data_IF_042530378410
#
_entry.id   IF_042530378410
#
_cell.length_a   1.000
_cell.length_b   1.000
_cell.length_c   1.000
_cell.angle_alpha   90.00
_cell.angle_beta   90.00
_cell.angle_gamma   90.00
#
_symmetry.space_group_name_H-M   'P 1'
#
loop_
_entity.id
_entity.type
_entity.pdbx_description
1 polymer ?
#
# COMPACT_ATOMS: atom_id res chain seq x y z
N UNK A 1 -50.12 24.55 -43.73
CA UNK A 1 -49.51 23.80 -42.69
C UNK A 1 -50.09 23.82 -42.10
N UNK A 2 -51.09 22.51 -41.33
CA UNK A 2 -52.03 22.33 -40.42
C UNK A 2 -50.68 21.87 -39.05
N UNK A 3 -50.66 22.97 -38.14
CA UNK A 3 -50.39 22.47 -36.74
C UNK A 3 -51.16 21.35 -35.93
N UNK A 4 -50.83 20.24 -36.06
CA UNK A 4 -51.69 19.33 -35.68
C UNK A 4 -51.88 19.84 -33.72
N UNK A 5 -53.19 20.08 -33.47
CA UNK A 5 -52.90 19.69 -31.81
C UNK A 5 -53.41 18.96 -31.11
N UNK A 6 -51.81 18.03 -31.17
CA UNK A 6 -52.31 16.93 -30.47
C UNK A 6 -52.73 17.07 -29.09
N UNK A 7 -53.64 16.50 -29.10
CA UNK A 7 -54.77 16.23 -27.80
C UNK A 7 -54.48 15.15 -26.62
N UNK A 8 -53.32 15.70 -25.81
CA UNK A 8 -52.73 14.66 -24.63
C UNK A 8 -53.77 13.54 -23.89
N UNK A 9 -53.18 12.39 -24.48
CA UNK A 9 -54.09 10.98 -23.88
C UNK A 9 -54.46 11.28 -22.54
N UNK A 10 -55.30 10.52 -22.00
CA UNK A 10 -55.34 11.09 -20.31
C UNK A 10 -55.16 9.52 -19.72
N UNK A 11 -54.30 9.03 -20.42
CA UNK A 11 -53.01 7.99 -19.96
C UNK A 11 -51.34 8.28 -19.88
N UNK A 12 -51.27 9.68 -21.21
CA UNK A 12 -50.21 10.14 -20.53
C UNK A 12 -50.03 11.29 -19.31
N UNK A 13 -51.36 12.00 -18.86
CA UNK A 13 -51.27 12.69 -17.89
C UNK A 13 -51.82 11.56 -16.65
N UNK A 14 -51.91 10.69 -16.65
CA UNK A 14 -51.71 9.32 -15.59
C UNK A 14 -50.12 9.81 -15.26
N UNK A 15 -49.34 9.07 -16.49
CA UNK A 15 -47.79 9.05 -16.75
C UNK A 15 -47.07 9.76 -15.96
N UNK A 16 -47.57 11.59 -16.49
CA UNK A 16 -46.56 12.91 -16.26
C UNK A 16 -46.90 12.81 -14.70
N UNK A 17 -48.66 12.84 -14.19
CA UNK A 17 -49.25 12.95 -12.90
C UNK A 17 -48.16 11.95 -11.80
N UNK A 18 -47.82 10.82 -12.50
CA UNK A 18 -47.37 9.99 -11.35
C UNK A 18 -45.98 9.57 -11.13
N UNK A 19 -45.15 10.03 -12.15
CA UNK A 19 -43.43 10.93 -12.19
C UNK A 19 -43.48 11.82 -11.66
N UNK A 20 -44.28 13.03 -11.97
CA UNK A 20 -44.28 14.11 -10.95
C UNK A 20 -44.73 14.34 -9.40
N UNK A 21 -45.88 13.58 -8.68
CA UNK A 21 -45.61 12.73 -7.47
C UNK A 21 -44.31 11.75 -7.29
N UNK A 22 -43.75 11.13 -8.22
CA UNK A 22 -43.05 9.83 -7.73
C UNK A 22 -41.89 11.29 -7.20
N UNK A 23 -41.11 12.31 -7.76
CA UNK A 23 -40.15 13.00 -8.09
C UNK A 23 -40.24 13.61 -6.64
N UNK A 24 -41.72 14.60 -6.59
CA UNK A 24 -42.24 15.53 -5.46
C UNK A 24 -41.53 14.95 -3.72
N UNK A 25 -41.83 13.39 -3.79
CA UNK A 25 -41.64 13.10 -2.34
C UNK A 25 -40.43 12.00 -2.22
N UNK A 26 -39.65 11.47 -3.41
CA UNK A 26 -39.11 10.06 -3.33
C UNK A 26 -37.25 11.10 -3.71
N UNK A 27 -37.18 12.19 -4.12
CA UNK A 27 -36.23 13.32 -4.62
C UNK A 27 -35.19 14.00 -3.33
N UNK A 28 -36.08 14.42 -2.50
CA UNK A 28 -35.11 14.72 -1.82
C UNK A 28 -34.43 14.02 -0.41
N UNK A 29 -34.82 12.61 -0.17
CA UNK A 29 -34.25 11.91 -0.08
C UNK A 29 -33.05 10.85 -0.64
N UNK A 30 -33.82 10.81 -1.65
CA UNK A 30 -32.70 10.06 -2.75
C UNK A 30 -31.46 11.20 -3.19
N UNK A 31 -31.54 12.59 -3.34
CA UNK A 31 -30.95 13.43 -3.68
C UNK A 31 -29.88 13.87 -2.24
N UNK A 32 -30.44 13.49 -1.14
CA UNK A 32 -29.69 13.61 0.08
C UNK A 32 -28.83 12.28 -0.11
N UNK A 33 -29.16 11.31 -0.47
CA UNK A 33 -27.56 10.44 0.18
C UNK A 33 -27.01 10.17 -1.26
N UNK A 34 -27.39 10.54 -2.53
CA UNK A 34 -26.37 11.08 -3.48
C UNK A 34 -25.45 11.88 -3.17
N UNK A 35 -25.61 12.83 -2.72
CA UNK A 35 -24.79 13.89 -1.86
C UNK A 35 -23.85 13.42 -1.08
N UNK A 36 -24.67 12.72 0.52
CA UNK A 36 -23.83 12.18 1.29
C UNK A 36 -23.00 11.10 0.32
N UNK A 37 -23.00 10.25 -0.31
CA UNK A 37 -22.20 9.20 -1.38
C UNK A 37 -21.26 10.18 -1.96
N UNK A 38 -21.65 10.94 -2.73
CA UNK A 38 -20.55 11.98 -3.35
C UNK A 38 -19.44 12.49 -2.17
N UNK A 39 -19.72 12.91 -1.10
CA UNK A 39 -19.09 13.18 -0.24
C UNK A 39 -18.30 12.25 0.49
N UNK A 40 -18.67 10.84 0.88
CA UNK A 40 -17.36 9.73 1.29
C UNK A 40 -17.09 9.15 -0.23
N UNK A 41 -17.40 9.44 -1.47
CA UNK A 41 -16.43 9.05 -2.77
C UNK A 41 -15.05 10.00 -2.44
N UNK A 42 -15.25 11.28 -2.11
CA UNK A 42 -14.06 12.48 -2.24
C UNK A 42 -13.24 12.09 -1.34
N UNK A 43 -13.98 12.14 0.03
CA UNK A 43 -12.91 11.46 1.17
C UNK A 43 -12.47 9.74 1.24
N UNK A 44 -13.06 8.99 0.16
CA UNK A 44 -12.37 7.45 0.38
C UNK A 44 -11.45 7.91 -0.92
N UNK A 45 -11.54 8.77 -1.75
CA UNK A 45 -10.32 9.37 -2.78
C UNK A 45 -9.42 9.57 -1.99
N UNK A 46 -9.45 10.49 -0.81
CA UNK A 46 -8.67 11.15 -0.25
C UNK A 46 -7.49 10.07 0.27
N UNK A 47 -8.28 9.61 1.43
CA UNK A 47 -7.86 8.64 1.81
C UNK A 47 -7.32 7.28 1.40
N UNK A 48 -7.58 7.33 0.17
CA UNK A 48 -7.03 5.88 -1.03
C UNK A 48 -5.67 6.87 -1.39
N UNK A 49 -5.43 8.24 -1.98
CA UNK A 49 -4.69 8.55 -2.60
C UNK A 49 -3.57 8.27 -1.37
N UNK A 50 -3.55 8.90 -0.24
CA UNK A 50 -3.13 9.38 0.86
C UNK A 50 -2.14 7.55 1.35
N UNK A 51 -3.33 6.40 1.97
CA UNK A 51 -2.85 4.96 1.49
C UNK A 51 -2.00 4.43 0.42
N UNK A 52 -2.34 5.41 -0.97
CA UNK A 52 -1.68 4.24 -2.00
C UNK A 52 0.03 5.32 -1.81
N UNK A 53 0.39 6.37 -1.43
CA UNK A 53 1.24 7.22 -1.32
C UNK A 53 2.14 6.54 -0.31
N UNK A 54 1.52 6.32 0.64
CA UNK A 54 2.51 5.24 2.04
C UNK A 54 3.03 3.92 1.28
N UNK A 55 1.88 3.47 0.91
CA UNK A 55 2.73 1.83 0.14
C UNK A 55 3.56 1.91 -0.83
N UNK A 56 3.61 3.27 -1.38
CA UNK A 56 4.53 3.42 -2.89
C UNK A 56 5.78 3.50 -1.94
N UNK A 57 5.68 4.61 -0.89
CA UNK A 57 7.11 4.92 -0.10
C UNK A 57 7.46 3.63 0.64
N UNK A 58 6.61 3.06 1.36
CA UNK A 58 7.09 1.97 2.07
C UNK A 58 7.81 0.58 0.90
N UNK A 59 6.79 0.70 0.00
CA UNK A 59 7.56 -0.46 -1.06
C UNK A 59 8.76 0.25 -1.65
N UNK A 60 9.09 1.03 -1.72
CA UNK A 60 10.51 1.93 -2.58
C UNK A 60 11.73 1.67 -1.09
N UNK A 61 11.35 2.00 -0.37
CA UNK A 61 11.76 1.52 0.81
C UNK A 61 12.19 0.30 1.05
N UNK A 62 11.88 -0.87 1.10
CA UNK A 62 11.57 -2.22 0.89
C UNK A 62 12.71 -2.63 -0.25
N UNK A 63 12.11 -1.84 -1.41
CA UNK A 63 13.08 -3.04 -2.23
C UNK A 63 14.42 -2.11 -2.05
N UNK A 64 14.68 -1.20 -1.65
CA UNK A 64 16.06 -0.39 -1.44
C UNK A 64 16.45 -1.67 -0.18
N UNK A 65 15.99 -1.67 0.26
CA UNK A 65 16.60 -2.33 1.71
C UNK A 65 17.08 -4.18 1.02
N UNK A 66 16.31 -4.58 0.24
CA UNK A 66 16.58 -5.90 -0.61
C UNK A 66 17.86 -5.45 -1.93
N UNK A 67 18.16 -5.02 -2.07
CA UNK A 67 18.77 -4.08 -3.12
C UNK A 67 20.43 -4.10 -2.67
N UNK A 68 20.46 -3.46 -1.09
CA UNK A 68 21.83 -3.59 0.02
C UNK A 68 21.96 -4.63 0.15
N UNK A 69 20.72 -5.48 0.81
CA UNK A 69 20.80 -7.19 1.06
C UNK A 69 21.54 -8.09 0.55
N UNK A 70 21.25 -7.87 -1.00
CA UNK A 70 21.53 -9.07 -2.01
C UNK A 70 23.05 -8.19 -2.22
N UNK A 71 23.23 -6.69 -2.29
CA UNK A 71 24.93 -6.35 -2.68
C UNK A 71 25.57 -6.52 -1.29
N UNK A 72 25.08 -7.00 0.17
CA UNK A 72 25.59 -7.23 0.96
C UNK A 72 25.67 -8.64 0.82
N UNK A 73 24.99 -9.37 0.35
CA UNK A 73 25.51 -10.87 0.60
C UNK A 73 26.30 -11.06 -0.64
N UNK A 74 26.59 -10.21 -1.44
CA UNK A 74 27.67 -10.46 -2.70
C UNK A 74 29.24 -10.61 -2.25
N UNK A 75 29.31 -9.12 -0.94
CA UNK A 75 30.15 -9.09 -0.64
C UNK A 75 30.85 -10.32 0.06
N UNK A 76 29.64 -11.02 0.96
CA UNK A 76 30.01 -12.20 1.74
C UNK A 76 30.42 -13.40 0.70
N UNK A 77 29.88 -13.38 -0.27
CA UNK A 77 30.12 -14.58 -1.22
C UNK A 77 31.63 -14.18 -1.85
N UNK A 78 32.03 -12.63 -1.86
CA UNK A 78 33.38 -12.54 -2.61
C UNK A 78 33.97 -12.90 -1.05
N UNK A 79 34.08 -12.45 0.23
CA UNK A 79 34.76 -13.03 1.24
C UNK A 79 34.87 -14.37 1.46
N UNK A 80 34.28 -14.90 0.93
CA UNK A 80 34.21 -16.56 1.27
C UNK A 80 35.26 -17.34 0.02
N UNK A 81 34.87 -16.62 -0.94
CA UNK A 81 35.95 -17.14 -2.18
C UNK A 81 37.07 -16.56 -2.08
N UNK A 82 37.50 -15.40 -1.67
CA UNK A 82 39.31 -14.98 -1.19
C UNK A 82 39.70 -15.94 -0.03
N UNK A 83 38.59 -16.66 0.89
CA UNK A 83 38.78 -17.23 2.27
C UNK A 83 39.27 -18.79 1.48
N UNK A 84 38.85 -18.97 0.66
CA UNK A 84 38.93 -20.59 0.07
C UNK A 84 40.09 -20.44 -0.80
N UNK A 85 40.45 -19.18 -1.43
CA UNK A 85 41.62 -19.08 -2.03
C UNK A 85 42.68 -18.76 -1.18
N UNK A 86 43.03 -18.49 0.26
CA UNK A 86 43.47 -18.25 1.37
C UNK A 86 44.10 -19.61 1.85
N UNK A 87 42.81 -20.42 2.00
CA UNK A 87 43.29 -21.31 2.45
C UNK A 87 43.78 -22.47 1.32
N UNK A 88 43.48 -22.36 0.22
CA UNK A 88 44.24 -23.20 -0.39
C UNK A 88 45.75 -22.86 -0.74
N UNK A 89 46.05 -21.75 -0.95
CA UNK A 89 47.75 -20.81 -0.42
C UNK A 89 48.49 -21.33 0.45
N UNK A 90 47.52 -21.49 1.81
CA UNK A 90 47.48 -22.07 3.27
C UNK A 90 48.34 -23.78 2.94
N UNK A 91 47.45 -24.74 2.39
CA UNK A 91 47.74 -26.05 1.73
C UNK A 91 48.97 -26.42 1.20
N UNK A 92 49.09 -24.98 -0.16
CA UNK A 92 50.47 -24.97 -0.87
C UNK A 92 51.56 -24.77 -0.02
N UNK A 93 51.64 -23.45 0.69
CA UNK A 93 53.25 -23.78 1.53
C UNK A 93 53.47 -24.72 2.19
N UNK A 94 52.80 -25.75 2.23
CA UNK A 94 53.40 -27.28 3.40
C UNK A 94 53.92 -28.21 2.64
N UNK A 95 53.04 -28.00 1.12
CA UNK A 95 53.76 -28.83 0.12
C UNK A 95 55.23 -28.99 -0.24
N UNK A 96 55.94 -30.32 -0.20
CA UNK A 96 57.22 -30.09 -0.61
C UNK A 96 57.60 -30.29 -2.03
N UNK A 97 58.46 -29.08 -2.51
CA UNK A 97 59.25 -28.75 -3.75
C UNK A 97 58.74 -27.09 -4.19
N UNK A 98 57.75 -27.28 -3.98
CA UNK A 98 57.37 -25.70 -3.98
C UNK A 98 57.98 -24.41 -3.47
N UNK A 99 57.37 -23.04 -3.83
CA UNK A 99 58.32 -21.67 -3.36
C UNK A 99 57.11 -21.18 -2.40
N UNK A 100 57.09 -22.17 -1.15
CA UNK A 100 56.63 -21.34 0.31
C UNK A 100 56.73 -19.83 0.28
N UNK A 101 57.73 -18.95 -0.13
CA UNK A 101 57.89 -17.78 0.10
C UNK A 101 56.83 -16.89 -0.72
N UNK A 102 56.81 -17.57 -1.72
CA UNK A 102 55.40 -17.00 -2.60
C UNK A 102 53.95 -16.93 -2.27
N UNK A 103 53.81 -18.20 -1.57
CA UNK A 103 52.59 -18.56 -1.21
C UNK A 103 52.47 -17.71 0.39
N UNK A 104 52.94 -17.71 1.07
CA UNK A 104 53.16 -16.48 2.25
C UNK A 104 52.67 -15.19 1.99
N UNK A 105 53.58 -14.73 1.19
CA UNK A 105 53.32 -13.49 0.48
C UNK A 105 51.58 -13.41 0.27
N UNK A 106 51.06 -14.53 -1.55
CA UNK A 106 49.70 -14.71 -0.86
C UNK A 106 49.02 -14.63 0.11
N UNK A 107 48.84 -15.21 1.08
CA UNK A 107 48.27 -15.80 2.53
C UNK A 107 47.97 -14.34 3.04
N UNK A 108 49.06 -13.26 3.62
CA UNK A 108 49.09 -12.13 3.88
C UNK A 108 48.57 -11.03 2.70
N UNK A 109 48.03 -11.17 1.60
CA UNK A 109 47.60 -10.22 0.45
C UNK A 109 46.14 -11.20 0.73
N UNK A 110 45.47 -12.36 0.70
CA UNK A 110 44.52 -12.50 1.08
C UNK A 110 43.91 -11.92 2.36
N UNK A 111 44.73 -12.24 3.35
CA UNK A 111 44.24 -11.90 4.65
C UNK A 111 43.85 -10.01 5.21
N UNK A 112 44.63 -9.44 4.14
CA UNK A 112 44.52 -7.85 4.16
C UNK A 112 43.38 -7.61 2.86
N UNK A 113 42.76 -8.08 2.17
CA UNK A 113 41.59 -7.82 1.39
C UNK A 113 40.58 -8.39 1.22
N UNK A 114 40.48 -9.35 2.42
CA UNK A 114 39.67 -10.33 3.12
C UNK A 114 38.79 -9.16 4.51
N UNK A 115 39.62 -8.80 4.92
CA UNK A 115 38.88 -7.83 6.27
C UNK A 115 38.80 -6.31 5.60
N UNK A 116 39.35 -5.71 4.09
CA UNK A 116 38.10 -4.73 3.75
C UNK A 116 37.17 -5.26 3.16
N UNK A 117 36.74 -6.30 2.25
CA UNK A 117 35.93 -6.74 2.23
C UNK A 117 35.04 -7.05 3.22
N UNK A 118 34.93 -7.66 4.06
CA UNK A 118 34.45 -8.03 5.53
C UNK A 118 33.81 -7.03 6.30
N UNK A 119 34.72 -5.04 6.12
CA UNK A 119 34.01 -4.55 6.75
C UNK A 119 32.89 -3.94 5.58
N UNK A 120 33.09 -3.95 4.26
CA UNK A 120 32.12 -3.48 3.33
C UNK A 120 30.95 -4.29 3.33
N UNK A 121 31.32 -5.40 3.41
CA UNK A 121 29.49 -6.59 3.84
C UNK A 121 29.08 -5.68 5.20
N UNK A 122 29.51 -5.72 6.51
CA UNK A 122 29.26 -5.33 7.71
C UNK A 122 28.73 -3.64 7.41
N UNK A 123 29.40 -3.09 6.82
CA UNK A 123 28.90 -1.57 6.96
C UNK A 123 27.37 -1.77 5.75
N UNK A 124 27.25 -1.75 4.61
CA UNK A 124 26.00 -2.89 3.57
C UNK A 124 25.35 -3.12 4.22
N UNK A 125 25.42 -4.19 5.55
CA UNK A 125 24.26 -5.23 6.10
C UNK A 125 23.51 -3.74 7.47
N UNK A 126 24.78 -3.05 7.98
CA UNK A 126 24.04 -2.03 8.74
C UNK A 126 23.05 -0.82 7.91
N UNK A 127 23.61 -0.50 6.79
CA UNK A 127 22.39 0.03 6.09
C UNK A 127 21.27 -1.07 5.52
N UNK A 128 21.55 -1.94 5.28
CA UNK A 128 19.76 -2.80 5.33
C UNK A 128 19.46 -3.05 5.93
N UNK A 129 20.27 -3.12 7.28
CA UNK A 129 18.81 -3.32 8.42
C UNK A 129 18.41 -1.57 8.41
N UNK A 130 19.00 -0.55 8.61
CA UNK A 130 18.20 0.80 8.77
C UNK A 130 17.01 0.95 7.97
N UNK A 131 17.71 0.60 6.22
CA UNK A 131 16.37 0.47 5.56
C UNK A 131 15.02 -0.25 5.95
N UNK A 132 15.24 -1.60 6.41
CA UNK A 132 14.53 -2.72 6.20
C UNK A 132 13.64 -1.75 7.49
N UNK A 133 14.30 -1.07 8.99
CA UNK A 133 13.47 -0.79 9.85
C UNK A 133 12.61 0.03 9.26
N UNK A 134 13.48 1.42 8.81
CA UNK A 134 12.22 2.57 7.59
C UNK A 134 11.31 1.94 6.94
N UNK A 135 11.37 0.45 6.55
CA UNK A 135 10.35 0.27 5.93
C UNK A 135 8.99 -0.25 6.63
N UNK A 136 9.43 -0.96 7.65
CA UNK A 136 8.68 -1.43 8.84
C UNK A 136 7.62 -0.79 9.61
N UNK A 137 8.14 0.58 9.77
CA UNK A 137 7.48 1.42 10.18
C UNK A 137 6.04 2.40 9.56
N UNK A 138 6.91 2.05 8.02
CA UNK A 138 6.01 2.88 7.14
C UNK A 138 4.91 1.66 6.70
N UNK A 139 4.73 0.51 6.55
CA UNK A 139 4.41 -0.52 6.26
C UNK A 139 3.14 -0.41 7.78
N UNK A 140 3.72 -0.63 8.75
CA UNK A 140 2.88 -0.51 9.80
C UNK A 140 1.17 0.89 9.90
N UNK A 141 2.13 1.64 9.72
CA UNK A 141 1.15 3.18 8.82
C UNK A 141 0.08 2.56 8.04
N UNK A 142 0.47 1.74 6.79
CA UNK A 142 -0.19 1.29 5.53
C UNK A 142 -1.29 0.72 6.09
N UNK A 143 -0.77 -0.04 6.94
CA UNK A 143 -2.12 -1.46 7.52
C UNK A 143 -3.44 -0.93 8.14
N UNK A 144 -3.10 0.16 8.13
CA UNK A 144 -4.00 1.00 9.33
C UNK A 144 -4.62 2.06 8.47
N UNK A 145 -4.21 2.37 7.29
CA UNK A 145 -5.10 3.11 6.14
C UNK A 145 -5.67 2.35 5.45
N UNK A 146 -5.37 0.98 5.05
CA UNK A 146 -5.89 -0.06 4.26
C UNK A 146 -7.08 -0.52 4.95
N UNK A 147 -6.83 -0.52 6.53
CA UNK A 147 -8.79 -0.95 7.54
C UNK A 147 -9.67 0.30 7.08
N UNK A 148 -8.91 1.33 6.88
CA UNK A 148 -9.74 2.47 7.07
C UNK A 148 -10.62 2.15 5.62
N UNK A 149 -9.61 2.13 4.51
CA UNK A 149 -10.40 2.05 2.97
C UNK A 149 -11.11 0.86 3.11
N UNK A 150 -10.90 0.19 3.93
CA UNK A 150 -11.98 -1.44 3.52
C UNK A 150 -13.44 -0.81 4.07
N UNK A 151 -13.50 -0.11 5.58
CA UNK A 151 -14.46 0.21 6.43
C UNK A 151 -15.42 1.24 5.51
N UNK A 152 -14.43 1.91 4.82
CA UNK A 152 -15.45 3.08 3.86
C UNK A 152 -16.34 2.29 2.50
N UNK A 153 -15.82 1.14 1.80
CA UNK A 153 -16.19 0.87 1.07
C UNK A 153 -17.50 -0.14 1.86
N UNK A 154 -17.00 -0.50 3.04
CA UNK A 154 -17.86 -1.26 3.42
C UNK A 154 -19.34 -0.25 3.56
N UNK A 155 -19.00 0.84 4.07
CA UNK A 155 -20.37 2.00 4.37
C UNK A 155 -21.07 2.48 3.15
N UNK A 156 -20.27 2.61 1.84
CA UNK A 156 -20.45 3.47 0.90
C UNK A 156 -21.32 1.43 0.03
N UNK A 157 -20.65 0.74 0.77
CA UNK A 157 -22.12 -0.71 0.00
C UNK A 157 -23.32 -0.53 0.74
N UNK A 158 -23.04 -0.41 1.94
CA UNK A 158 -24.58 -0.50 2.75
C UNK A 158 -25.35 0.77 2.18
N UNK A 159 -24.90 2.17 1.97
CA UNK A 159 -25.45 3.00 1.70
C UNK A 159 -26.25 3.01 0.46
N UNK A 160 -25.18 2.05 -0.70
CA UNK A 160 -26.00 1.86 -2.34
C UNK A 160 -27.46 0.51 -1.66
N UNK A 161 -27.20 -0.02 -0.75
CA UNK A 161 -28.22 -1.05 -0.18
C UNK A 161 -29.44 -0.75 0.05
N UNK A 162 -29.18 0.59 0.85
CA UNK A 162 -30.16 1.27 1.14
C UNK A 162 -30.94 2.12 0.24
N UNK A 163 -30.44 2.68 -0.69
CA UNK A 163 -30.92 3.62 -1.30
C UNK A 163 -31.76 2.47 -2.24
N UNK A 164 -31.55 1.33 -2.12
CA UNK A 164 -32.38 0.19 -2.96
C UNK A 164 -33.74 -0.16 -2.44
N UNK A 165 -33.30 -0.35 -1.27
CA UNK A 165 -34.60 -1.11 -0.35
C UNK A 165 -35.51 0.06 0.30
N UNK A 166 -35.41 1.17 0.01
CA UNK A 166 -36.03 2.38 1.21
C UNK A 166 -36.74 1.72 2.28
N UNK A 167 -35.98 1.04 2.82
CA UNK A 167 -36.53 0.93 4.65
C UNK A 167 -35.95 2.01 5.21
N UNK A 168 -37.09 2.43 6.15
CA UNK A 168 -36.43 3.26 7.05
C UNK A 168 -36.14 2.96 8.36
N UNK A 169 -35.96 1.47 8.77
CA UNK A 169 -34.37 0.98 9.53
C UNK A 169 -33.17 0.76 9.24
N UNK A 170 -32.92 0.93 7.62
CA UNK A 170 -32.23 1.10 7.20
C UNK A 170 -31.50 2.52 6.95
N UNK A 171 -32.30 3.32 6.87
CA UNK A 171 -31.57 5.06 6.77
C UNK A 171 -31.18 4.72 8.06
N UNK A 172 -31.79 4.77 8.90
CA UNK A 172 -31.21 4.66 10.89
C UNK A 172 -29.26 4.14 10.72
N UNK A 173 -29.69 3.12 9.82
CA UNK A 173 -28.24 2.27 10.22
C UNK A 173 -26.99 2.88 8.70
N UNK A 174 -27.80 3.28 7.82
CA UNK A 174 -26.79 3.99 7.13
C UNK A 174 -26.25 5.50 7.51
N UNK A 175 -26.79 6.22 8.46
CA UNK A 175 -26.40 7.39 9.54
C UNK A 175 -25.98 6.59 10.44
N UNK A 176 -25.37 5.79 11.15
CA UNK A 176 -24.80 5.33 12.30
C UNK A 176 -23.37 4.93 11.35
N UNK A 177 -23.55 3.95 10.07
CA UNK A 177 -22.81 3.75 9.68
C UNK A 177 -21.77 4.62 8.78
N UNK A 178 -22.48 5.48 8.48
CA UNK A 178 -21.09 7.34 8.29
C UNK A 178 -21.09 7.68 9.17
N UNK A 179 -21.18 8.24 10.11
CA UNK A 179 -21.10 8.58 11.89
C UNK A 179 -19.83 7.65 11.83
N UNK A 180 -19.73 6.08 12.49
CA UNK A 180 -18.91 5.35 12.44
C UNK A 180 -17.56 5.80 11.48
N UNK A 181 -17.91 5.71 10.06
CA UNK A 181 -16.85 6.23 9.33
C UNK A 181 -16.06 7.53 9.01
N UNK A 182 -16.79 8.19 9.67
CA UNK A 182 -16.17 9.88 9.83
C UNK A 182 -15.55 9.25 11.20
N UNK A 183 -15.75 9.04 12.03
CA UNK A 183 -14.76 8.58 13.34
C UNK A 183 -13.70 7.68 13.34
N UNK A 184 -13.82 6.61 12.77
CA UNK A 184 -12.51 6.29 12.13
C UNK A 184 -12.19 6.71 11.13
N UNK A 185 -12.08 7.67 10.42
CA UNK A 185 -11.24 8.10 9.53
C UNK A 185 -10.43 9.42 10.31
N UNK A 186 -11.18 9.85 11.29
CA UNK A 186 -10.91 10.79 12.23
C UNK A 186 -9.65 10.17 13.17
N UNK A 187 -9.80 9.43 13.78
CA UNK A 187 -8.87 8.08 14.50
C UNK A 187 -7.73 7.96 13.71
N UNK A 188 -8.04 7.37 12.47
CA UNK A 188 -6.66 7.56 11.73
C UNK A 188 -6.15 8.40 11.58
N UNK A 189 -6.80 9.38 10.85
CA UNK A 189 -6.26 10.92 10.95
C UNK A 189 -5.10 11.68 12.17
N UNK A 190 -5.84 11.41 13.23
CA UNK A 190 -5.07 11.17 14.31
C UNK A 190 -3.66 10.42 14.80
N UNK A 191 -3.50 9.63 13.90
CA UNK A 191 -2.29 8.67 14.36
C UNK A 191 -2.86 7.85 15.88
N UNK A 192 -4.39 7.68 16.26
CA UNK A 192 -5.00 6.95 17.70
C UNK A 192 -5.13 5.90 16.98
#
# INVERSE_FOLDING_TARGET
>A
MSEAFEVPSPHEKHLEHTTEHAHGRGDSFASRIAVMTAIMATVGAMLSYQAGSSESEAAMDKNNAAIIKTEAANQWNYYQAKSSRQNLAELASHIPGVDAAHYQAEIERYKRQKEEVRKQAETLEATSRDWDHKSEEALHQHHRWAQAMTAIQIAISLAAITLLTRKEWLKRMSYTAGGVAVMLGGLAWLHL
#
